data_IF_811062425154
#
_entry.id   IF_811062425154
#
_cell.length_a   1.000
_cell.length_b   1.000
_cell.length_c   1.000
_cell.angle_alpha   90.00
_cell.angle_beta   90.00
_cell.angle_gamma   90.00
#
_symmetry.space_group_name_H-M   'P 1'
#
loop_
_entity.id
_entity.type
_entity.pdbx_description
1 polymer ?
#
# COMPACT_ATOMS: atom_id res chain seq x y z
N UNK A 1 -8.85 -4.69 -14.58
CA UNK A 1 -9.05 -4.29 -12.91
C UNK A 1 -8.05 -3.22 -13.06
N UNK A 2 -8.34 -1.84 -12.75
CA UNK A 2 -7.20 -0.67 -12.57
C UNK A 2 -7.01 -0.81 -10.94
N UNK A 3 -5.55 -0.74 -11.15
CA UNK A 3 -5.10 -0.05 -9.80
C UNK A 3 -4.56 0.93 -9.36
N UNK A 4 -4.59 1.85 -7.95
CA UNK A 4 -3.66 3.51 -7.75
C UNK A 4 -2.42 2.88 -6.87
N UNK A 5 -1.43 3.53 -7.11
CA UNK A 5 -0.58 3.87 -6.37
C UNK A 5 -1.20 4.70 -4.99
N UNK A 6 -1.14 4.30 -3.32
CA UNK A 6 -1.50 5.21 -2.71
C UNK A 6 -0.19 5.07 -1.76
N UNK A 7 1.06 4.56 -1.58
CA UNK A 7 2.18 5.17 -0.92
C UNK A 7 3.33 4.83 -2.20
N UNK A 8 4.38 6.06 -2.12
CA UNK A 8 5.50 5.98 -2.66
C UNK A 8 6.88 6.38 -2.32
N UNK A 9 7.93 5.69 -2.20
CA UNK A 9 8.85 6.13 -1.82
C UNK A 9 9.02 5.73 -0.56
N UNK A 10 8.43 4.73 0.18
CA UNK A 10 8.77 4.13 1.27
C UNK A 10 9.91 2.94 2.09
N UNK A 11 10.22 2.63 2.71
CA UNK A 11 10.83 1.81 3.26
C UNK A 11 9.53 0.25 2.94
N UNK A 12 10.32 -0.48 3.60
CA UNK A 12 10.13 -1.81 2.94
C UNK A 12 9.40 -1.88 4.44
N UNK A 13 10.35 -1.86 5.36
CA UNK A 13 8.99 -1.79 6.73
C UNK A 13 7.84 -1.20 6.63
N UNK A 14 7.69 0.15 6.54
CA UNK A 14 6.86 0.72 6.12
C UNK A 14 5.57 0.14 5.54
N UNK A 15 5.68 0.17 4.30
CA UNK A 15 4.87 -0.37 3.05
C UNK A 15 4.44 -1.90 3.36
N UNK A 16 5.34 -2.90 4.42
CA UNK A 16 4.84 -4.01 5.15
C UNK A 16 3.61 -3.48 5.78
N UNK A 17 4.12 -2.69 7.12
CA UNK A 17 3.18 -2.16 8.26
C UNK A 17 2.07 -2.06 7.28
N UNK A 18 1.81 -1.07 6.61
CA UNK A 18 0.57 -0.27 5.62
C UNK A 18 0.05 -1.32 5.01
N UNK A 19 0.51 -2.24 4.32
CA UNK A 19 -0.08 -3.29 3.69
C UNK A 19 -0.62 -4.64 4.76
N UNK A 20 -0.06 -4.77 6.13
CA UNK A 20 -1.01 -5.64 6.79
C UNK A 20 -2.00 -4.83 7.74
N UNK A 21 -1.98 -3.43 7.74
CA UNK A 21 -3.22 -2.89 8.43
C UNK A 21 -4.28 -2.76 6.87
N UNK A 22 -3.79 -2.73 5.89
CA UNK A 22 -4.72 -2.69 5.15
C UNK A 22 -5.39 -3.92 4.72
N UNK A 23 -4.90 -5.46 4.36
CA UNK A 23 -5.16 -6.64 4.92
C UNK A 23 -6.01 -6.80 6.03
N UNK A 24 -5.70 -6.12 7.20
CA UNK A 24 -6.61 -6.31 8.80
C UNK A 24 -8.58 -6.15 8.39
N UNK A 25 -8.50 -4.89 7.33
CA UNK A 25 -9.40 -4.10 7.08
C UNK A 25 -10.32 -5.04 5.59
N UNK A 26 -9.92 -6.03 5.21
CA UNK A 26 -10.01 -6.39 3.70
C UNK A 26 -9.95 -5.40 2.53
N UNK A 27 -8.25 -4.85 2.60
CA UNK A 27 -8.18 -4.15 1.30
C UNK A 27 -7.14 -5.06 1.14
N UNK A 28 -6.86 -5.67 -0.09
CA UNK A 28 -6.16 -5.93 -1.05
C UNK A 28 -4.91 -5.07 -1.63
N UNK A 29 -3.98 -5.33 -1.20
CA UNK A 29 -2.84 -4.54 -1.67
C UNK A 29 -1.55 -5.08 -2.48
N UNK A 30 -1.02 -4.78 -3.15
CA UNK A 30 0.72 -5.44 -3.74
C UNK A 30 1.63 -4.22 -3.51
N UNK A 31 2.70 -4.53 -3.00
CA UNK A 31 3.59 -4.35 -2.54
C UNK A 31 4.38 -3.95 -3.99
N UNK A 32 5.16 -3.05 -4.49
CA UNK A 32 5.94 -3.27 -6.08
C UNK A 32 6.71 -2.02 -5.63
N UNK A 33 8.16 -1.81 -6.64
CA UNK A 33 9.13 -1.27 -6.56
C UNK A 33 9.99 -1.62 -5.90
N UNK A 34 11.26 -1.36 -5.24
CA UNK A 34 12.03 -1.46 -4.48
C UNK A 34 13.58 -1.54 -5.34
N UNK A 35 14.73 -1.29 -4.53
CA UNK A 35 15.76 -1.78 -5.11
C UNK A 35 16.45 -2.52 -3.96
N UNK A 36 17.69 -2.63 -4.15
CA UNK A 36 18.10 -3.52 -3.45
C UNK A 36 18.85 -3.47 -2.04
N UNK A 37 18.44 -1.97 -1.93
CA UNK A 37 18.53 -1.57 -0.52
C UNK A 37 17.08 -1.37 0.47
N UNK A 38 16.02 -2.23 -0.17
CA UNK A 38 14.92 -1.99 0.62
C UNK A 38 14.18 -0.44 0.73
N UNK A 39 14.51 0.47 -0.60
CA UNK A 39 13.73 1.69 0.06
C UNK A 39 13.19 1.82 -1.74
N UNK A 40 12.27 3.00 -1.92
CA UNK A 40 11.71 3.08 -3.11
C UNK A 40 10.31 2.51 -3.25
N UNK A 41 9.94 1.72 -2.38
CA UNK A 41 8.69 0.67 -2.24
C UNK A 41 7.43 1.41 -2.39
N UNK A 42 6.98 1.01 -3.34
CA UNK A 42 5.12 1.64 -3.55
C UNK A 42 4.49 0.52 -3.65
N UNK A 43 3.11 1.04 -2.77
CA UNK A 43 1.65 -0.25 -2.61
C UNK A 43 0.75 0.76 -3.69
N UNK A 44 0.32 -0.48 -4.17
CA UNK A 44 -0.71 -0.42 -4.64
C UNK A 44 -2.66 -1.16 -4.32
N UNK A 45 -3.24 -0.50 -4.71
CA UNK A 45 -4.86 -1.15 -4.56
C UNK A 45 -5.45 -1.18 -5.11
N UNK A 46 -6.69 -1.97 -5.42
CA UNK A 46 -8.33 -1.61 -6.54
C UNK A 46 -8.26 -0.39 -6.56
N UNK A 47 -8.70 0.11 -7.37
CA UNK A 47 -9.20 1.79 -7.19
C UNK A 47 -10.61 1.91 -6.47
N UNK A 48 -11.25 0.32 -6.88
CA UNK A 48 -12.55 0.49 -5.92
C UNK A 48 -12.39 0.52 -4.34
N UNK A 49 -11.58 0.26 -4.17
CA UNK A 49 -10.60 0.26 -2.27
C UNK A 49 -10.49 1.44 -1.54
N UNK A 50 -10.10 2.13 -2.69
CA UNK A 50 -9.11 3.86 -2.22
C UNK A 50 -9.81 4.31 -1.50
N UNK A 51 -11.01 5.27 -1.37
CA UNK A 51 -11.77 5.85 -0.21
C UNK A 51 -11.88 4.94 0.92
N UNK A 52 -12.00 3.42 0.88
CA UNK A 52 -11.40 2.63 2.21
C UNK A 52 -10.14 2.89 2.86
N UNK A 53 -9.19 2.67 1.79
CA UNK A 53 -7.72 2.44 2.35
C UNK A 53 -7.81 3.86 2.51
N UNK A 54 -8.24 5.16 2.07
CA UNK A 54 -7.49 6.18 2.73
C UNK A 54 -8.12 6.54 4.08
N UNK A 55 -9.32 5.96 4.20
CA UNK A 55 -9.83 6.24 5.71
C UNK A 55 -9.39 5.39 6.97
N UNK A 56 -8.43 4.50 6.01
CA UNK A 56 -7.81 3.30 6.86
C UNK A 56 -6.65 3.98 7.37
N UNK A 57 -6.13 4.85 6.80
CA UNK A 57 -4.81 5.68 6.75
C UNK A 57 -4.55 6.73 7.67
N UNK A 58 -5.99 7.44 7.73
CA UNK A 58 -6.12 8.31 8.35
C UNK A 58 -6.33 8.27 9.79
N UNK A 59 -6.84 7.12 10.51
CA UNK A 59 -7.12 7.10 11.63
C UNK A 59 -5.80 6.07 12.49
#
# INVERSE_FOLDING_TARGET
>A
MKTVNILSDCSKKDAEMVQVKLKLHGVDSKLTGGNKKGHNMELQINVNDLEKAIKILSE
#
